data_IF_194044712620
#
_entry.id   IF_194044712620
#
_cell.length_a   1.000
_cell.length_b   1.000
_cell.length_c   1.000
_cell.angle_alpha   90.00
_cell.angle_beta   90.00
_cell.angle_gamma   90.00
#
_symmetry.space_group_name_H-M   'P 1'
#
loop_
_entity.id
_entity.type
_entity.pdbx_description
1 polymer ?
#
# COMPACT_ATOMS: atom_id res chain seq x y z
N UNK A 1 14.04 14.31 -0.43
CA UNK A 1 13.64 13.27 -1.56
C UNK A 1 12.54 12.20 -0.93
N UNK A 2 11.24 12.18 -1.69
CA UNK A 2 10.56 11.05 -1.30
C UNK A 2 10.96 9.79 -1.51
N UNK A 3 11.45 8.90 -0.64
CA UNK A 3 12.11 7.41 -0.34
C UNK A 3 11.12 6.84 -1.23
N UNK A 4 11.59 6.34 -2.76
CA UNK A 4 10.99 5.79 -3.96
C UNK A 4 11.83 4.39 -3.37
N UNK A 5 10.84 3.32 -3.15
CA UNK A 5 10.98 2.04 -3.44
C UNK A 5 12.00 1.00 -4.25
N UNK A 6 12.61 0.00 -4.24
CA UNK A 6 13.32 -0.65 -5.24
C UNK A 6 12.25 -1.25 -5.95
N UNK A 7 12.45 -1.10 -7.51
CA UNK A 7 11.59 -1.10 -8.59
C UNK A 7 10.43 -0.75 -8.57
N UNK A 8 10.01 0.11 -7.84
CA UNK A 8 8.56 0.87 -7.94
C UNK A 8 9.30 2.40 -8.64
N UNK A 9 8.13 2.60 -9.28
CA UNK A 9 8.29 4.18 -9.69
C UNK A 9 8.37 5.33 -8.74
N UNK A 10 8.50 6.68 -8.91
CA UNK A 10 8.14 7.79 -8.09
C UNK A 10 6.59 7.99 -7.96
N UNK A 11 5.61 7.86 -8.78
CA UNK A 11 4.52 7.81 -8.56
C UNK A 11 3.27 6.90 -8.16
N UNK A 12 4.05 4.97 -8.22
CA UNK A 12 3.43 4.42 -7.09
C UNK A 12 3.77 4.66 -6.02
N UNK A 13 5.42 5.40 -5.74
CA UNK A 13 5.81 5.07 -3.89
C UNK A 13 5.03 6.26 -3.72
N UNK A 14 4.32 7.20 -4.55
CA UNK A 14 3.87 8.56 -3.50
C UNK A 14 2.56 7.71 -3.59
N UNK A 15 1.69 7.85 -4.60
CA UNK A 15 0.35 6.74 -4.43
C UNK A 15 -0.03 6.37 -3.24
N UNK A 16 1.13 5.11 -2.50
CA UNK A 16 0.78 4.54 -1.77
C UNK A 16 1.03 5.13 -0.02
N UNK A 17 1.59 6.28 -0.48
CA UNK A 17 1.78 7.33 0.94
C UNK A 17 0.46 7.92 1.42
N UNK A 18 0.41 7.96 -0.11
CA UNK A 18 -1.46 8.94 0.50
C UNK A 18 -2.60 8.52 0.63
N UNK A 19 -2.67 6.89 0.23
CA UNK A 19 -3.47 6.05 0.42
C UNK A 19 -3.36 5.20 2.26
N UNK A 20 -1.86 5.44 2.60
CA UNK A 20 -1.63 4.94 4.25
C UNK A 20 -2.15 6.04 5.00
N UNK A 21 -1.87 7.26 4.51
CA UNK A 21 -2.76 8.45 5.24
C UNK A 21 -4.01 8.23 5.31
N UNK A 22 -4.85 8.24 4.12
CA UNK A 22 -6.41 7.99 4.17
C UNK A 22 -6.74 6.77 5.04
N UNK A 23 -5.75 5.55 5.08
CA UNK A 23 -6.21 4.60 5.98
C UNK A 23 -6.35 4.88 7.45
N UNK A 24 -5.27 5.88 7.23
CA UNK A 24 -5.30 6.54 8.91
C UNK A 24 -6.42 6.88 9.05
N UNK A 25 -6.68 7.58 8.57
CA UNK A 25 -8.12 8.27 8.90
C UNK A 25 -9.25 7.76 9.10
N UNK A 26 -9.25 6.32 7.83
CA UNK A 26 -11.04 5.52 8.07
C UNK A 26 -10.37 4.69 8.96
N UNK A 27 -9.53 3.95 9.82
CA UNK A 27 -9.34 3.42 10.96
C UNK A 27 -9.77 4.21 11.99
N UNK A 28 -9.41 5.67 12.01
CA UNK A 28 -9.93 6.47 13.65
C UNK A 28 -11.02 6.61 13.15
N UNK A 29 -11.54 6.81 12.33
CA UNK A 29 -13.17 6.56 12.07
C UNK A 29 -14.18 5.49 12.66
N UNK A 30 -13.18 4.48 12.87
CA UNK A 30 -13.58 2.92 13.25
C UNK A 30 -14.40 2.75 11.90
N UNK A 31 -13.87 2.34 10.58
CA UNK A 31 -14.89 1.63 9.79
C UNK A 31 -14.49 0.88 9.12
N UNK A 32 -14.81 -0.13 8.38
CA UNK A 32 -14.42 -1.26 7.96
C UNK A 32 -13.64 -1.19 7.07
N UNK A 33 -12.24 -1.64 7.51
CA UNK A 33 -10.84 -1.20 6.94
C UNK A 33 -10.23 -2.21 5.62
N UNK A 34 -10.97 -3.49 6.11
CA UNK A 34 -10.33 -4.33 4.85
C UNK A 34 -10.98 -3.99 3.31
N UNK A 35 -12.16 -3.62 3.24
CA UNK A 35 -12.71 -3.07 2.28
C UNK A 35 -11.93 -2.36 1.45
N UNK A 36 -12.08 -0.97 1.52
CA UNK A 36 -11.00 -0.28 1.77
C UNK A 36 -9.50 -0.64 1.10
N UNK A 37 -9.01 -1.34 2.13
CA UNK A 37 -7.35 -1.79 1.30
C UNK A 37 -7.50 -2.72 0.04
N UNK A 38 -8.85 -3.29 0.02
CA UNK A 38 -8.62 -4.08 -0.85
C UNK A 38 -9.27 -3.58 -2.64
N UNK A 39 -9.85 -2.50 -2.19
CA UNK A 39 -10.46 -1.35 -3.06
C UNK A 39 -9.44 -0.51 -3.90
N UNK A 40 -8.74 0.04 -2.92
CA UNK A 40 -7.68 0.88 -3.18
C UNK A 40 -6.05 -0.33 -3.48
N UNK A 41 -6.41 -1.12 -3.47
CA UNK A 41 -5.03 -2.16 -4.06
C UNK A 41 -5.32 -2.79 -5.35
N UNK A 42 -6.94 -3.03 -5.71
CA UNK A 42 -6.92 -3.11 -7.09
C UNK A 42 -6.79 -2.12 -7.91
N UNK A 43 -7.62 -0.39 -7.39
CA UNK A 43 -6.68 0.57 -8.07
C UNK A 43 -5.57 0.89 -8.64
N UNK A 44 -4.84 1.17 -7.46
CA UNK A 44 -3.55 1.21 -7.43
C UNK A 44 -3.09 0.14 -8.45
N UNK A 45 -2.90 -1.06 -8.52
CA UNK A 45 -3.00 -1.99 -9.35
C UNK A 45 -3.48 -1.79 -10.95
N UNK A 46 -4.28 -1.18 -11.41
CA UNK A 46 -4.63 -0.85 -12.11
C UNK A 46 -4.60 0.18 -12.74
N UNK A 47 -4.11 0.96 -11.95
CA UNK A 47 -3.73 2.89 -12.51
C UNK A 47 -2.03 2.97 -12.91
N UNK A 48 -0.91 1.95 -11.81
CA UNK A 48 0.42 2.04 -12.14
C UNK A 48 0.89 0.56 -12.55
N UNK A 49 -0.17 -0.78 -13.22
CA UNK A 49 0.60 -1.71 -12.98
C UNK A 49 1.48 -2.11 -11.71
N UNK A 50 1.55 -3.86 -12.46
CA UNK A 50 2.97 -4.53 -11.54
C UNK A 50 4.01 -3.57 -11.55
N UNK A 51 4.70 -3.44 -9.90
CA UNK A 51 6.21 -2.83 -10.35
C UNK A 51 7.30 -4.06 -10.37
N UNK A 52 8.40 -3.57 -11.18
CA UNK A 52 8.69 -4.09 -12.32
C UNK A 52 9.80 -5.46 -11.41
N UNK A 53 10.22 -4.87 -10.17
CA UNK A 53 10.65 -5.43 -9.25
C UNK A 53 9.68 -7.39 -8.73
N UNK A 54 8.75 -7.35 -9.78
CA UNK A 54 8.12 -8.28 -9.97
C UNK A 54 8.11 -8.84 -11.03
N UNK A 55 8.04 -8.29 -11.87
CA UNK A 55 8.42 -9.16 -13.17
C UNK A 55 9.06 -10.66 -13.27
N UNK A 56 8.39 -11.27 -13.45
CA UNK A 56 9.00 -12.59 -13.60
C UNK A 56 8.71 -13.92 -12.82
N UNK A 57 8.28 -13.31 -11.28
CA UNK A 57 7.63 -14.40 -10.46
C UNK A 57 6.19 -14.62 -10.96
N UNK A 58 5.84 -15.99 -10.71
CA UNK A 58 4.03 -16.42 -11.09
C UNK A 58 3.46 -15.42 -10.50
N UNK A 59 2.50 -15.02 -11.60
CA UNK A 59 1.48 -13.88 -11.73
C UNK A 59 0.85 -13.51 -10.13
N UNK A 60 0.32 -14.96 -9.44
CA UNK A 60 -0.93 -14.91 -8.11
C UNK A 60 0.09 -14.82 -7.25
N UNK A 61 1.72 -15.71 -7.03
CA UNK A 61 2.51 -15.16 -5.65
C UNK A 61 2.86 -14.07 -5.74
N UNK A 62 2.78 -13.48 -7.15
CA UNK A 62 3.61 -11.78 -7.13
C UNK A 62 3.06 -11.08 -6.28
N UNK A 63 1.09 -11.09 -6.52
CA UNK A 63 0.14 -10.23 -6.38
C UNK A 63 -0.17 -10.39 -4.39
N UNK A 64 0.18 -11.66 -3.88
CA UNK A 64 -0.06 -11.93 -2.90
C UNK A 64 1.18 -11.40 -1.92
N UNK A 65 2.42 -11.53 -2.53
CA UNK A 65 3.25 -10.45 -1.81
C UNK A 65 3.43 -9.03 -2.10
N UNK A 66 3.04 -8.46 -2.98
CA UNK A 66 2.97 -7.42 -3.46
C UNK A 66 1.80 -6.80 -2.22
N UNK A 67 0.69 -7.46 -1.90
CA UNK A 67 -0.93 -7.07 -1.20
C UNK A 67 -0.02 -7.40 0.10
N UNK A 68 0.39 -8.30 0.55
CA UNK A 68 1.42 -7.72 1.74
C UNK A 68 2.21 -7.13 2.36
N UNK A 69 2.80 -6.73 1.38
CA UNK A 69 3.96 -5.12 1.59
C UNK A 69 3.05 -4.32 1.84
N UNK A 70 2.39 -3.71 0.77
CA UNK A 70 1.33 -2.66 0.76
C UNK A 70 0.44 -2.73 1.91
N UNK A 71 -0.83 -3.62 2.73
CA UNK A 71 -0.83 -3.99 3.88
C UNK A 71 -0.06 -3.61 4.84
N UNK A 72 1.02 -4.34 5.22
CA UNK A 72 2.03 -4.39 5.96
C UNK A 72 2.79 -2.53 6.36
N UNK A 73 2.83 -1.89 5.22
CA UNK A 73 3.29 -0.62 5.07
C UNK A 73 2.37 0.27 5.93
N UNK A 74 1.03 0.07 5.42
CA UNK A 74 -0.25 0.88 6.23
C UNK A 74 -0.24 0.22 7.66
N UNK A 75 -0.27 -0.56 7.95
CA UNK A 75 -0.24 -1.08 9.24
C UNK A 75 0.90 -0.68 10.36
N UNK A 76 2.20 -1.11 9.65
CA UNK A 76 3.57 0.10 10.22
C UNK A 76 3.48 1.46 10.19
N UNK A 77 3.00 2.09 10.09
CA UNK A 77 2.08 3.90 10.01
C UNK A 77 1.31 4.07 11.23
N UNK A 78 0.14 2.83 11.04
CA UNK A 78 -0.99 3.33 12.02
C UNK A 78 -0.05 2.87 13.12
N UNK A 79 0.52 1.87 13.84
CA UNK A 79 1.57 1.56 15.02
C UNK A 79 2.26 2.71 15.11
N UNK A 80 3.25 3.74 14.58
CA UNK A 80 3.80 4.85 14.51
C UNK A 80 2.55 5.64 15.14
N UNK A 81 2.05 6.38 14.66
CA UNK A 81 0.95 6.93 14.82
C UNK A 81 0.38 6.43 16.27
N UNK A 82 -0.06 5.73 16.91
CA UNK A 82 -0.72 5.30 18.00
C UNK A 82 0.82 5.35 19.45
N UNK A 83 1.58 5.44 18.89
CA UNK A 83 2.85 5.25 19.89
C UNK A 83 3.27 6.87 20.17
N UNK A 84 2.57 7.60 19.43
CA UNK A 84 2.94 9.23 19.62
C UNK A 84 2.00 10.14 20.09
N UNK A 85 0.88 9.47 20.89
CA UNK A 85 -0.65 9.76 21.86
C UNK A 85 -0.22 9.37 23.01
#
# INVERSE_FOLDING_TARGET
MPRIRPGWTPKQSVYLRLAAIEYLRVIHAEQQCDEYLETFFQEWLISYGMPKALEGAGLEAALVLLKKHVVATMRLVEKRYSKSL
#
